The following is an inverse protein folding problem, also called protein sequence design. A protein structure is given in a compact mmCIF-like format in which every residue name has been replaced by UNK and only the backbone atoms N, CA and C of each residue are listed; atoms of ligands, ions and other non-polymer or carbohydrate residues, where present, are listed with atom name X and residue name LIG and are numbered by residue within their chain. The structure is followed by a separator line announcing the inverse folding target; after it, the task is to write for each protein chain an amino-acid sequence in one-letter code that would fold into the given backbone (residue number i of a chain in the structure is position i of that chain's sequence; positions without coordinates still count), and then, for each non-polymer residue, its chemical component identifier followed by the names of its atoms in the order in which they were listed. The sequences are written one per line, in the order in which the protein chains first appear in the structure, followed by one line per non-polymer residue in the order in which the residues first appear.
data_IF_461072973553
#
_entry.id   IF_461072973553
#
_cell.length_a   1.000
_cell.length_b   1.000
_cell.length_c   1.000
_cell.angle_alpha   90.00
_cell.angle_beta   90.00
_cell.angle_gamma   90.00
#
_symmetry.space_group_name_H-M   'P 1'
#
loop_
_entity.id
_entity.type
_entity.pdbx_description
1 polymer ?
#
# COMPACT_ATOMS: atom_id res chain seq x y z
N UNK A 1 -5.15 -15.89 4.64
CA UNK A 1 -4.09 -16.92 4.82
C UNK A 1 -3.34 -17.53 6.04
N UNK A 2 -4.13 -18.83 5.98
CA UNK A 2 -3.21 -19.53 6.99
C UNK A 2 -2.00 -19.85 6.84
N UNK A 3 -0.79 -19.15 7.73
CA UNK A 3 0.42 -18.91 8.04
C UNK A 3 0.96 -20.91 8.02
N UNK A 4 1.83 -21.64 7.15
CA UNK A 4 1.89 -22.76 7.16
C UNK A 4 3.47 -22.98 7.89
N UNK A 5 3.11 -23.18 8.84
CA UNK A 5 4.36 -23.16 9.70
C UNK A 5 5.04 -24.24 9.95
N UNK A 6 6.23 -24.80 9.37
CA UNK A 6 6.80 -25.99 9.35
C UNK A 6 6.56 -26.45 10.96
N UNK A 7 6.11 -27.82 11.17
CA UNK A 7 6.04 -28.46 12.62
C UNK A 7 6.98 -27.87 13.66
N UNK A 8 8.06 -28.27 13.16
CA UNK A 8 9.19 -28.22 14.23
C UNK A 8 9.16 -27.12 14.59
N UNK A 9 8.70 -25.97 14.15
CA UNK A 9 8.87 -24.37 14.17
C UNK A 9 7.54 -24.07 15.21
N UNK A 10 6.76 -24.99 15.14
CA UNK A 10 5.29 -24.10 15.72
C UNK A 10 5.80 -23.48 17.04
N UNK A 11 6.11 -24.36 18.02
CA UNK A 11 6.36 -24.09 19.16
C UNK A 11 6.95 -22.95 19.33
N UNK A 12 8.20 -22.90 18.69
CA UNK A 12 8.82 -21.17 18.81
C UNK A 12 8.49 -20.51 17.90
N UNK A 13 7.79 -20.35 17.01
CA UNK A 13 6.85 -19.50 16.29
C UNK A 13 5.61 -18.67 17.32
N UNK A 14 5.15 -20.04 17.91
CA UNK A 14 4.09 -19.49 18.94
C UNK A 14 4.37 -18.33 19.81
N UNK A 15 5.42 -18.72 20.77
CA UNK A 15 6.20 -17.96 21.60
C UNK A 15 6.86 -16.19 20.84
N UNK A 16 7.07 -16.75 19.91
CA UNK A 16 7.46 -15.16 19.39
C UNK A 16 5.91 -14.46 18.82
N UNK A 17 4.87 -15.11 18.69
CA UNK A 17 3.62 -14.33 18.07
C UNK A 17 3.07 -13.91 19.72
N UNK A 18 3.40 -14.69 20.75
CA UNK A 18 2.82 -14.42 22.15
C UNK A 18 3.12 -12.98 22.54
N UNK A 19 5.17 -13.00 22.26
CA UNK A 19 5.57 -11.97 22.75
C UNK A 19 5.48 -10.85 21.56
N UNK A 20 4.71 -10.80 20.29
CA UNK A 20 4.86 -9.41 19.95
C UNK A 20 3.39 -9.20 20.04
N UNK A 21 2.50 -10.06 20.70
CA UNK A 21 0.80 -10.11 20.71
C UNK A 21 1.01 -8.76 22.07
N UNK A 22 1.67 -9.34 23.11
CA UNK A 22 1.60 -8.42 24.40
C UNK A 22 1.95 -7.05 24.12
N UNK A 23 3.10 -6.60 23.19
CA UNK A 23 3.33 -5.25 22.89
C UNK A 23 2.31 -4.15 22.06
N UNK A 24 1.41 -5.32 21.37
CA UNK A 24 0.99 -3.91 20.33
C UNK A 24 1.56 -3.78 19.35
N UNK A 25 2.65 -4.30 18.55
CA UNK A 25 3.07 -4.25 18.10
C UNK A 25 2.32 -4.40 16.40
N UNK A 26 2.21 -3.16 15.61
CA UNK A 26 1.92 -3.52 13.88
C UNK A 26 3.14 -4.59 13.55
N UNK A 27 2.58 -5.89 13.20
CA UNK A 27 3.66 -6.52 12.63
C UNK A 27 2.32 -6.79 10.85
N UNK A 28 3.00 -6.35 10.21
CA UNK A 28 2.69 -6.04 8.66
C UNK A 28 3.09 -7.44 7.26
N UNK A 29 3.99 -7.72 7.92
CA UNK A 29 4.59 -8.73 7.00
C UNK A 29 4.81 -9.91 6.74
N UNK A 30 4.46 -10.92 7.08
CA UNK A 30 4.87 -12.43 6.95
C UNK A 30 5.63 -12.91 5.53
N UNK A 31 6.91 -13.03 5.61
CA UNK A 31 7.99 -13.43 4.17
C UNK A 31 8.10 -15.13 4.63
N UNK A 32 7.26 -15.89 4.67
CA UNK A 32 7.84 -17.12 4.73
C UNK A 32 8.04 -17.40 3.56
N UNK A 33 9.21 -18.15 3.02
CA UNK A 33 10.64 -18.09 2.25
C UNK A 33 10.02 -19.97 2.31
N UNK A 34 10.00 -20.44 1.31
CA UNK A 34 9.90 -21.83 1.13
C UNK A 34 11.22 -22.49 1.65
N UNK A 35 10.66 -22.98 2.87
CA UNK A 35 12.02 -24.22 3.06
C UNK A 35 12.54 -25.18 2.12
N UNK A 36 12.21 -25.35 0.53
CA UNK A 36 12.86 -25.89 -0.35
C UNK A 36 13.73 -24.06 -0.76
N UNK A 37 13.80 -23.29 -0.34
CA UNK A 37 14.80 -22.34 -0.73
C UNK A 37 16.10 -22.52 0.47
N UNK A 38 15.62 -23.66 1.47
CA UNK A 38 16.82 -23.54 2.18
C UNK A 38 18.30 -23.23 2.47
N UNK A 39 18.57 -24.28 0.51
CA UNK A 39 19.77 -24.14 0.14
C UNK A 39 20.60 -22.98 0.33
N UNK A 40 19.91 -21.64 -0.04
CA UNK A 40 20.78 -20.30 -0.62
C UNK A 40 20.55 -19.40 1.15
N UNK A 41 19.84 -20.32 2.06
CA UNK A 41 19.39 -19.10 3.09
C UNK A 41 19.82 -20.61 4.32
N UNK A 42 20.84 -20.84 4.53
CA UNK A 42 20.95 -21.59 5.56
C UNK A 42 20.88 -21.44 7.04
N UNK A 43 20.64 -20.01 7.50
CA UNK A 43 20.38 -19.92 8.81
C UNK A 43 18.60 -19.65 8.84
N UNK A 44 18.08 -18.27 7.99
CA UNK A 44 16.38 -17.72 7.98
C UNK A 44 15.55 -19.04 7.83
N UNK A 45 14.71 -19.06 8.33
CA UNK A 45 13.53 -19.98 8.30
C UNK A 45 12.44 -19.49 8.08
N UNK A 46 11.94 -18.04 8.82
CA UNK A 46 11.07 -16.75 8.96
C UNK A 46 11.33 -15.67 9.00
N UNK A 47 10.96 -14.98 8.16
CA UNK A 47 11.24 -13.09 8.02
C UNK A 47 10.03 -12.46 8.76
N UNK A 48 10.13 -12.51 9.70
CA UNK A 48 8.97 -11.21 10.15
C UNK A 48 9.74 -9.81 10.38
N UNK A 49 8.89 -8.91 9.97
CA UNK A 49 9.06 -7.43 9.97
C UNK A 49 8.13 -6.90 10.76
N UNK A 50 8.71 -6.00 11.82
CA UNK A 50 7.93 -5.57 12.76
C UNK A 50 8.45 -4.02 12.61
N UNK A 51 7.14 -3.11 12.57
CA UNK A 51 6.86 -1.94 12.20
C UNK A 51 6.94 -0.84 13.42
N UNK A 52 7.88 -0.23 13.55
CA UNK A 52 8.22 0.70 14.67
C UNK A 52 8.79 2.05 14.05
N UNK A 53 8.22 3.34 14.89
CA UNK A 53 8.81 4.40 14.61
C UNK A 53 10.46 4.29 14.53
N UNK A 54 10.80 4.72 14.03
CA UNK A 54 12.25 5.38 13.97
C UNK A 54 12.79 5.35 15.08
N UNK A 55 12.24 6.48 15.91
CA UNK A 55 12.65 6.85 17.34
C UNK A 55 12.21 5.91 18.43
N UNK A 56 11.33 5.30 18.29
CA UNK A 56 11.18 3.77 18.97
C UNK A 56 11.82 2.72 18.33
N UNK A 57 12.55 2.49 17.81
CA UNK A 57 13.28 0.81 17.13
C UNK A 57 14.13 0.54 18.84
N UNK A 58 15.36 0.84 19.11
CA UNK A 58 15.90 0.80 19.82
C UNK A 58 15.11 -0.11 21.16
N UNK A 59 14.37 0.72 21.50
CA UNK A 59 13.38 0.77 22.58
C UNK A 59 12.35 -0.72 22.47
N UNK A 60 11.96 -0.60 21.10
CA UNK A 60 10.92 -1.93 20.85
C UNK A 60 11.58 -2.99 20.85
N UNK A 61 13.15 -2.94 20.30
CA UNK A 61 14.03 -4.17 19.95
C UNK A 61 14.74 -4.74 21.66
N UNK A 62 14.77 -3.28 22.51
CA UNK A 62 14.96 -4.28 23.63
C UNK A 62 13.35 -4.59 24.49
N UNK A 63 12.69 -4.48 24.54
CA UNK A 63 11.06 -4.84 25.00
C UNK A 63 11.16 -6.29 24.63
N UNK A 64 10.97 -6.22 23.26
CA UNK A 64 10.70 -7.62 22.34
C UNK A 64 12.05 -8.75 22.47
N UNK A 65 12.95 -8.25 23.13
CA UNK A 65 14.15 -9.58 23.45
C UNK A 65 13.91 -9.85 24.53
N UNK A 66 13.10 -8.84 25.58
CA UNK A 66 12.94 -9.32 27.04
C UNK A 66 11.49 -10.27 27.10
N UNK A 67 10.75 -10.01 26.29
CA UNK A 67 9.81 -10.63 26.12
C UNK A 67 10.18 -12.29 25.77
N UNK A 68 10.88 -12.52 24.90
CA UNK A 68 11.29 -13.61 24.09
C UNK A 68 12.00 -14.21 25.21
N UNK A 69 12.72 -14.07 25.65
CA UNK A 69 13.38 -14.46 26.93
C UNK A 69 12.73 -14.89 28.08
N UNK A 70 12.25 -14.09 28.20
CA UNK A 70 10.78 -14.49 29.80
C UNK A 70 10.34 -15.85 28.90
N UNK A 71 9.77 -15.87 27.51
CA UNK A 71 9.08 -17.15 27.45
C UNK A 71 10.74 -18.27 27.20
N UNK A 72 11.34 -18.13 27.84
CA UNK A 72 12.90 -18.96 27.92
C UNK A 72 13.33 -19.40 26.12
N UNK A 73 12.76 -18.88 25.20
CA UNK A 73 13.65 -18.50 23.68
C UNK A 73 14.97 -18.31 23.71
N UNK A 74 15.89 -19.23 23.10
CA UNK A 74 17.75 -18.63 23.01
C UNK A 74 17.11 -17.23 21.35
N UNK A 75 18.02 -16.30 22.33
CA UNK A 75 17.47 -15.42 21.11
C UNK A 75 19.28 -14.46 20.62
N UNK A 76 19.70 -13.38 19.87
CA UNK A 76 20.62 -12.61 19.32
C UNK A 76 20.24 -11.48 18.98
N UNK A 77 19.98 -10.66 19.76
CA UNK A 77 19.69 -9.34 19.79
C UNK A 77 20.85 -8.24 18.70
N UNK A 78 20.51 -7.93 17.94
CA UNK A 78 21.66 -6.83 17.54
C UNK A 78 20.32 -5.55 17.75
N UNK A 79 20.98 -4.45 16.88
CA UNK A 79 20.86 -3.25 17.03
C UNK A 79 19.34 -2.68 15.77
N UNK A 80 18.54 -3.44 15.33
CA UNK A 80 17.48 -3.79 14.16
C UNK A 80 17.06 -5.20 14.13
N UNK A 81 17.40 -6.21 14.94
CA UNK A 81 17.20 -7.40 14.25
C UNK A 81 17.55 -8.34 15.20
N UNK A 82 16.40 -9.15 16.07
CA UNK A 82 16.23 -10.16 16.51
C UNK A 82 15.97 -11.65 15.86
N UNK A 83 17.17 -12.29 16.57
CA UNK A 83 17.53 -13.69 15.83
C UNK A 83 16.87 -14.42 16.87
N UNK A 84 15.86 -15.44 16.78
CA UNK A 84 15.20 -16.30 17.88
C UNK A 84 15.57 -17.79 17.11
N UNK A 85 16.19 -18.62 18.49
CA UNK A 85 16.93 -19.69 17.52
C UNK A 85 15.89 -20.94 17.59
N UNK A 86 15.09 -21.52 16.64
CA UNK A 86 14.41 -22.70 16.56
C UNK A 86 15.32 -24.04 17.57
N UNK A 87 14.29 -24.34 19.02
CA UNK A 87 14.64 -25.60 19.41
C UNK A 87 15.01 -26.65 18.48
N UNK A 88 16.17 -27.19 18.86
CA UNK A 88 16.64 -28.38 18.19
C UNK A 88 16.42 -28.87 16.74
N UNK A 89 17.50 -27.83 16.15
CA UNK A 89 18.18 -28.03 15.11
C UNK A 89 19.42 -27.71 15.15
N UNK A 90 20.14 -28.56 14.89
CA UNK A 90 21.38 -28.65 14.60
C UNK A 90 22.32 -27.76 13.89
N UNK A 91 21.71 -26.39 13.12
CA UNK A 91 22.25 -25.70 12.42
C UNK A 91 21.66 -24.46 12.88
N UNK A 92 21.20 -24.47 14.10
CA UNK A 92 20.74 -23.27 14.48
C UNK A 92 19.95 -22.07 13.28
N UNK A 93 18.71 -22.54 13.10
CA UNK A 93 17.71 -21.96 12.78
C UNK A 93 17.02 -21.45 13.02
N UNK A 94 16.99 -19.85 12.60
CA UNK A 94 16.31 -18.56 13.57
C UNK A 94 15.00 -18.18 12.72
N UNK A 95 14.11 -17.69 13.64
CA UNK A 95 13.29 -17.12 12.80
C UNK A 95 13.62 -15.37 13.47
N UNK A 96 13.70 -14.98 12.45
CA UNK A 96 14.34 -13.67 12.02
C UNK A 96 13.39 -12.33 12.16
N UNK A 97 13.43 -11.34 13.70
CA UNK A 97 12.34 -10.41 13.17
C UNK A 97 13.45 -8.67 12.88
N UNK A 98 13.05 -8.48 12.04
CA UNK A 98 13.56 -7.17 11.54
C UNK A 98 12.49 -6.06 12.04
N UNK A 99 13.48 -5.65 13.25
CA UNK A 99 12.97 -4.36 13.41
C UNK A 99 12.90 -2.25 12.91
N UNK A 100 11.90 -2.09 11.90
CA UNK A 100 12.36 -1.38 11.44
C UNK A 100 11.27 -0.05 11.04
N UNK A 101 11.15 0.89 10.81
CA UNK A 101 10.51 1.41 10.68
C UNK A 101 9.72 1.56 9.10
N UNK A 102 8.65 2.20 9.22
CA UNK A 102 7.73 1.95 8.22
C UNK A 102 8.87 2.32 7.06
N UNK A 103 8.98 1.25 5.38
CA UNK A 103 9.54 2.10 4.68
C UNK A 103 8.82 2.69 3.72
N UNK A 104 9.56 4.11 3.23
CA UNK A 104 9.08 4.78 2.01
C UNK A 104 8.48 6.47 2.77
N UNK A 105 8.63 7.60 2.12
CA UNK A 105 8.52 8.59 2.55
C UNK A 105 7.17 9.09 3.57
N UNK A 106 6.55 8.21 3.72
CA UNK A 106 5.05 8.49 4.35
C UNK A 106 5.43 7.52 5.35
N UNK A 107 5.94 6.59 5.47
CA UNK A 107 6.40 5.67 6.97
C UNK A 107 5.77 4.28 6.38
N UNK A 108 4.91 4.05 5.51
CA UNK A 108 4.23 2.14 5.32
C UNK A 108 5.86 1.57 4.79
N UNK A 109 5.36 0.28 4.85
CA UNK A 109 5.85 -1.58 4.17
C UNK A 109 5.07 -1.30 3.16
N UNK A 110 5.83 -2.09 2.28
CA UNK A 110 4.90 -2.35 0.41
C UNK A 110 3.33 -3.02 1.11
N UNK A 111 3.56 -3.57 2.15
CA UNK A 111 2.06 -4.18 2.37
C UNK A 111 1.03 -3.31 2.93
N UNK A 112 1.12 -2.46 3.81
CA UNK A 112 0.69 -1.11 4.37
C UNK A 112 0.43 -0.39 3.38
N UNK A 113 1.00 0.35 2.57
CA UNK A 113 0.83 1.29 1.67
C UNK A 113 -0.23 0.53 0.62
N UNK A 114 -0.18 -0.55 0.28
CA UNK A 114 -1.40 -1.62 -0.54
C UNK A 114 -2.47 -1.31 0.41
N UNK A 115 -2.85 -1.38 1.48
CA UNK A 115 -3.77 -1.48 2.60
C UNK A 115 -4.00 -0.41 2.20
N UNK A 116 -3.29 0.92 2.65
CA UNK A 116 -3.94 2.47 2.69
C UNK A 116 -4.25 2.76 1.36
N UNK A 117 -3.79 2.50 0.51
CA UNK A 117 -4.23 3.10 -1.28
C UNK A 117 -5.17 2.31 -1.17
N UNK A 118 -6.08 0.94 -1.20
CA UNK A 118 -6.72 0.60 -1.44
C UNK A 118 -8.10 1.01 -0.24
N UNK A 119 -7.64 1.58 0.89
CA UNK A 119 -8.86 1.99 1.72
C UNK A 119 -8.73 3.22 1.12
N UNK A 120 -7.92 4.23 0.72
CA UNK A 120 -8.53 5.36 0.00
C UNK A 120 -9.26 5.36 -1.34
N UNK A 121 -9.52 4.07 -2.27
CA UNK A 121 -10.15 3.36 -3.07
C UNK A 121 -11.66 3.55 -2.77
N UNK A 122 -11.89 3.15 -1.47
CA UNK A 122 -13.02 2.32 -0.83
C UNK A 122 -14.06 3.07 -0.08
N UNK A 123 -12.64 4.45 0.88
CA UNK A 123 -13.47 5.59 1.34
C UNK A 123 -14.12 6.48 0.79
N UNK A 124 -13.35 6.83 -0.74
CA UNK A 124 -13.70 7.72 -2.05
C UNK A 124 -14.96 6.85 -2.40
N UNK A 125 -15.42 5.40 -2.81
CA UNK A 125 -16.54 4.92 -2.99
C UNK A 125 -17.10 4.69 -2.30
N UNK A 126 -17.20 4.73 -1.33
CA UNK A 126 -18.00 4.88 0.36
C UNK A 126 -18.93 6.74 -0.19
N UNK A 127 -17.92 7.56 -0.04
CA UNK A 127 -18.32 8.99 -0.11
C UNK A 127 -18.76 9.19 -1.19
N UNK A 128 -18.87 8.88 -2.57
CA UNK A 128 -19.39 9.22 -4.06
C UNK A 128 -21.10 7.94 -3.01
N UNK A 129 -20.86 6.96 -2.78
CA UNK A 129 -21.99 6.35 -3.07
C UNK A 129 -23.06 6.87 -1.37
N UNK A 130 -22.83 6.53 -0.25
CA UNK A 130 -23.52 6.86 0.67
C UNK A 130 -23.47 8.38 1.23
N UNK A 131 -24.20 8.67 1.75
CA UNK A 131 -24.09 10.29 2.53
C UNK A 131 -23.06 10.57 3.29
N UNK A 132 -22.64 11.58 3.53
CA UNK A 132 -22.03 12.56 4.66
C UNK A 132 -21.70 11.61 5.98
N UNK A 133 -21.00 10.25 6.34
CA UNK A 133 -21.20 9.51 7.05
C UNK A 133 -19.61 10.03 8.12
N UNK A 134 -20.19 10.04 9.38
CA UNK A 134 -19.56 10.66 10.41
C UNK A 134 -18.61 9.58 10.97
N UNK A 135 -18.99 8.38 10.83
CA UNK A 135 -18.75 7.43 11.62
C UNK A 135 -18.73 6.14 10.55
N UNK A 136 -17.49 5.24 10.38
CA UNK A 136 -17.46 4.18 9.29
C UNK A 136 -17.63 3.20 10.13
N UNK A 137 -18.47 2.24 9.69
CA UNK A 137 -18.74 0.72 9.96
C UNK A 137 -18.15 0.07 9.07
N UNK A 138 -18.17 -1.49 8.75
CA UNK A 138 -18.20 -2.16 8.09
C UNK A 138 -19.39 -2.33 6.94
N UNK A 139 -20.27 -2.11 7.36
CA UNK A 139 -21.71 -1.74 6.25
C UNK A 139 -21.37 -0.75 5.48
N UNK A 140 -20.64 0.37 5.83
CA UNK A 140 -20.76 1.74 4.77
C UNK A 140 -19.51 1.28 4.36
N UNK A 141 -18.22 0.69 4.53
CA UNK A 141 -17.51 0.34 3.53
C UNK A 141 -17.71 -0.64 2.13
N UNK A 142 -18.57 -1.61 2.51
CA UNK A 142 -19.52 -2.71 1.80
C UNK A 142 -20.54 -1.96 1.05
N UNK A 143 -20.60 -0.97 1.01
CA UNK A 143 -21.49 -0.14 0.17
C UNK A 143 -20.77 0.54 -0.65
N UNK A 144 -19.61 0.88 -0.91
CA UNK A 144 -18.88 1.37 -1.65
C UNK A 144 -17.83 0.21 -2.75
N UNK A 145 -17.85 -1.04 -2.08
CA UNK A 145 -16.97 -1.53 -2.43
C UNK A 145 -17.79 -2.31 -4.00
N UNK A 146 -18.96 -2.02 -4.39
CA UNK A 146 -19.46 -1.95 -5.45
C UNK A 146 -18.97 -1.43 -6.60
N UNK A 147 -18.11 -0.10 -5.96
CA UNK A 147 -17.35 0.79 -6.71
C UNK A 147 -15.91 1.10 -6.69
N UNK A 148 -15.22 -0.04 -5.92
CA UNK A 148 -13.76 0.07 -5.80
C UNK A 148 -13.31 -1.39 -6.68
N UNK A 149 -12.21 -1.40 -7.41
CA UNK A 149 -11.31 -2.39 -7.38
C UNK A 149 -9.82 -2.24 -7.00
N UNK A 150 -9.84 -2.94 -5.76
CA UNK A 150 -8.12 -3.12 -5.24
C UNK A 150 -7.92 -4.72 -5.01
N UNK A 151 -7.46 -5.67 -5.90
CA UNK A 151 -7.44 -6.87 -5.87
C UNK A 151 -6.29 -6.90 -4.50
N UNK A 152 -6.67 -8.23 -3.98
CA UNK A 152 -5.45 -8.70 -2.59
C UNK A 152 -5.92 -7.78 -1.33
N UNK A 153 -6.52 -7.05 -1.29
CA UNK A 153 -6.68 -6.15 0.42
C UNK A 153 -8.75 -6.46 0.80
N UNK A 154 -8.95 -6.74 1.70
CA UNK A 154 -10.30 -7.11 2.20
C UNK A 154 -10.38 -6.10 3.29
N UNK A 155 -12.20 -5.68 3.48
CA UNK A 155 -12.27 -4.83 4.31
C UNK A 155 -11.96 -4.88 5.63
N UNK A 156 -11.43 -6.06 6.16
CA UNK A 156 -11.37 -6.41 7.48
C UNK A 156 -9.64 -5.87 7.58
N UNK A 157 -8.72 -5.58 6.44
CA UNK A 157 -7.49 -5.30 6.69
C UNK A 157 -7.51 -3.75 6.66
N UNK A 158 -8.68 -3.65 5.79
CA UNK A 158 -8.68 -1.86 5.86
C UNK A 158 -9.22 -1.37 7.20
N UNK A 159 -10.67 -2.06 7.86
CA UNK A 159 -10.74 -1.35 9.35
C UNK A 159 -9.82 -1.72 10.32
N UNK A 160 -8.85 -2.96 10.28
CA UNK A 160 -7.86 -2.83 11.05
C UNK A 160 -6.69 -1.72 10.66
N UNK A 161 -6.93 -0.92 10.22
CA UNK A 161 -5.57 0.26 10.16
C UNK A 161 -6.09 1.40 11.38
N UNK A 162 -5.06 1.98 11.77
CA UNK A 162 -5.15 2.95 13.07
C UNK A 162 -5.59 4.26 12.58
N UNK A 163 -6.59 4.63 13.53
CA UNK A 163 -7.76 5.84 13.51
C UNK A 163 -7.13 7.09 12.32
N UNK A 164 -5.40 7.39 12.30
CA UNK A 164 -5.18 8.06 11.39
C UNK A 164 -5.19 8.22 10.15
N UNK A 165 -4.89 6.91 9.71
CA UNK A 165 -4.75 5.89 8.45
C UNK A 165 -6.35 5.91 7.98
N UNK A 166 -7.04 5.62 9.31
CA UNK A 166 -8.60 5.82 8.44
C UNK A 166 -8.98 7.25 8.30
N UNK A 167 -8.94 8.05 9.22
CA UNK A 167 -8.95 9.67 9.05
C UNK A 167 -8.54 10.54 8.03
N UNK A 168 -7.45 9.97 7.52
CA UNK A 168 -6.43 10.41 6.54
C UNK A 168 -7.44 10.19 5.21
N UNK A 169 -8.05 8.52 5.14
CA UNK A 169 -8.63 8.20 3.89
C UNK A 169 -10.03 8.92 4.03
N UNK A 170 -11.01 9.31 4.49
CA UNK A 170 -12.17 9.89 5.15
C UNK A 170 -11.70 11.53 4.18
N UNK A 171 -10.79 11.97 5.08
CA UNK A 171 -10.22 13.25 4.07
C UNK A 171 -10.51 13.18 2.93
N UNK A 172 -9.18 12.40 2.45
CA UNK A 172 -9.23 11.99 1.03
C UNK A 172 -10.54 11.74 0.55
N UNK A 173 -11.03 10.79 0.69
CA UNK A 173 -12.03 10.57 -0.28
C UNK A 173 -12.61 11.94 -0.09
N UNK A 174 -13.36 12.62 1.15
CA UNK A 174 -13.74 13.89 0.24
C UNK A 174 -13.19 14.67 -0.49
N UNK A 175 -12.16 15.21 -0.19
CA UNK A 175 -11.32 15.71 -0.93
C UNK A 175 -11.23 15.37 -2.51
N UNK A 176 -11.46 14.10 -2.53
CA UNK A 176 -11.30 13.87 -4.38
C UNK A 176 -12.78 14.17 -4.72
N UNK A 177 -13.91 13.51 -4.03
CA UNK A 177 -15.09 13.85 -4.48
C UNK A 177 -15.43 15.65 -4.91
N UNK A 178 -15.00 16.35 -4.13
CA UNK A 178 -14.75 17.75 -4.47
C UNK A 178 -14.35 17.96 -5.47
N UNK A 179 -13.21 17.63 -6.12
CA UNK A 179 -12.43 17.62 -6.90
C UNK A 179 -13.11 17.05 -8.21
N UNK A 180 -13.13 15.69 -8.16
CA UNK A 180 -14.10 15.22 -9.02
C UNK A 180 -15.08 16.08 -9.44
N UNK A 181 -15.96 16.32 -8.43
CA UNK A 181 -17.39 16.20 -8.83
C UNK A 181 -18.50 14.93 -9.42
N UNK A 182 -19.38 15.07 -9.86
CA UNK A 182 -20.21 14.05 -10.04
C UNK A 182 -21.17 13.83 -9.28
N UNK A 183 -22.07 12.94 -9.40
CA UNK A 183 -23.11 12.04 -8.74
C UNK A 183 -23.05 10.83 -8.31
N UNK A 184 -23.55 10.62 -7.53
CA UNK A 184 -23.10 8.81 -6.77
C UNK A 184 -23.31 7.98 -8.74
N UNK A 185 -22.34 6.95 -8.46
CA UNK A 185 -22.12 5.90 -9.32
C UNK A 185 -21.21 6.23 -10.92
N UNK A 186 -21.23 7.91 -10.25
CA UNK A 186 -20.00 8.15 -12.08
C UNK A 186 -18.82 7.75 -11.72
N UNK A 187 -17.80 7.20 -10.74
CA UNK A 187 -17.16 6.65 -10.79
C UNK A 187 -16.26 5.17 -10.14
N UNK A 188 -15.71 4.50 -10.53
CA UNK A 188 -15.15 3.16 -9.91
C UNK A 188 -13.93 3.53 -9.60
N UNK A 189 -13.02 3.33 -8.29
CA UNK A 189 -11.49 3.82 -7.66
C UNK A 189 -10.71 2.49 -7.60
N UNK A 190 -9.85 2.56 -8.62
CA UNK A 190 -9.50 1.45 -8.61
C UNK A 190 -7.72 1.17 -8.12
N UNK A 191 -7.16 0.20 -7.88
CA UNK A 191 -5.53 0.05 -7.81
C UNK A 191 -5.10 -1.06 -7.77
N UNK A 192 -3.71 -1.25 -8.66
CA UNK A 192 -3.41 -2.70 -9.12
C UNK A 192 -4.57 -3.52 -9.51
N UNK A 193 -5.94 -3.21 -10.16
CA UNK A 193 -6.81 -3.99 -10.72
C UNK A 193 -6.70 -4.61 -12.44
N UNK A 194 -6.95 -4.99 -13.03
CA UNK A 194 -6.87 -5.73 -13.95
C UNK A 194 -7.39 -4.77 -15.40
N UNK A 195 -8.45 -4.32 -15.23
CA UNK A 195 -8.63 -3.20 -16.60
C UNK A 195 -7.80 -2.31 -16.41
N UNK A 196 -7.57 -1.77 -15.87
CA UNK A 196 -7.45 -0.25 -15.67
C UNK A 196 -5.68 0.05 -15.42
N UNK A 197 -5.67 0.35 -13.85
CA UNK A 197 -3.76 0.13 -13.64
C UNK A 197 -2.96 -0.86 -13.84
N UNK A 198 -3.09 -2.37 -13.73
CA UNK A 198 -1.98 -3.16 -13.70
C UNK A 198 -2.34 -3.45 -15.22
N UNK A 199 -3.83 -3.20 -15.50
CA UNK A 199 -4.47 -3.69 -17.17
C UNK A 199 -3.59 -2.70 -18.16
N UNK A 200 -4.47 -1.93 -18.21
CA UNK A 200 -4.08 -0.96 -19.45
C UNK A 200 -2.98 0.48 -19.40
N UNK A 201 -2.89 0.80 -18.26
CA UNK A 201 -1.79 1.76 -18.07
C UNK A 201 -0.19 1.11 -18.13
N UNK A 202 -0.34 -0.13 -17.32
CA UNK A 202 0.91 -0.54 -17.30
C UNK A 202 1.45 -1.05 -17.93
N UNK A 203 0.21 -1.64 -18.98
CA UNK A 203 0.66 -2.25 -20.16
C UNK A 203 0.67 -1.74 -21.26
N UNK A 204 0.50 -0.15 -21.07
CA UNK A 204 0.79 0.65 -22.28
C UNK A 204 2.24 1.03 -21.94
N UNK A 205 2.41 1.59 -20.70
CA UNK A 205 3.83 2.07 -20.92
C UNK A 205 4.85 0.99 -21.17
N UNK A 206 4.64 -0.33 -20.45
CA UNK A 206 5.63 -1.38 -20.75
C UNK A 206 5.60 -1.67 -22.22
N UNK A 207 4.83 -0.99 -23.12
CA UNK A 207 5.31 -1.49 -24.79
C UNK A 207 6.14 -0.01 -25.26
N UNK A 208 6.44 1.03 -24.55
CA UNK A 208 7.13 2.79 -24.97
C UNK A 208 7.57 2.67 -24.05
N UNK A 209 8.31 1.73 -22.57
CA UNK A 209 9.19 1.99 -22.09
C UNK A 209 10.46 2.23 -22.95
N UNK A 210 10.51 1.44 -23.81
CA UNK A 210 12.42 2.01 -24.13
C UNK A 210 12.24 3.21 -24.69
N UNK A 211 11.28 3.69 -25.73
CA UNK A 211 11.52 5.14 -25.44
C UNK A 211 11.40 6.33 -24.67
N UNK A 212 11.72 5.90 -24.18
CA UNK A 212 12.16 6.67 -22.52
C UNK A 212 13.76 6.13 -21.84
N UNK A 213 14.03 6.98 -20.67
CA UNK A 213 15.66 6.46 -20.20
C UNK A 213 14.67 6.24 -18.80
N UNK A 214 13.40 5.66 -18.62
CA UNK A 214 12.98 5.56 -16.96
C UNK A 214 12.74 4.02 -16.89
N UNK A 215 14.15 3.59 -15.85
CA UNK A 215 13.87 2.81 -14.98
C UNK A 215 12.41 1.82 -14.76
N UNK A 216 11.89 2.56 -14.27
CA UNK A 216 10.61 1.93 -13.61
C UNK A 216 9.29 2.49 -14.01
N UNK A 217 8.26 1.98 -13.90
CA UNK A 217 6.81 2.60 -14.04
C UNK A 217 6.54 4.25 -13.07
N UNK A 218 7.09 3.71 -11.78
CA UNK A 218 6.73 4.37 -10.87
C UNK A 218 7.67 5.75 -10.79
N UNK A 219 8.20 5.82 -11.34
CA UNK A 219 9.17 7.17 -11.90
C UNK A 219 8.45 8.00 -13.22
N UNK A 220 7.32 6.95 -13.72
CA UNK A 220 6.97 7.93 -14.81
C UNK A 220 5.55 8.30 -14.29
N UNK A 221 4.66 6.97 -13.65
CA UNK A 221 3.55 7.76 -12.92
C UNK A 221 3.22 7.17 -11.68
N UNK A 222 3.13 8.34 -11.28
CA UNK A 222 3.03 8.37 -9.54
C UNK A 222 1.62 8.96 -8.80
N UNK A 223 0.78 8.03 -9.66
CA UNK A 223 -0.53 7.67 -9.35
C UNK A 223 -0.36 6.71 -8.57
N UNK A 224 -0.75 6.86 -7.25
CA UNK A 224 -1.27 5.60 -6.18
C UNK A 224 -2.85 5.16 -6.09
N UNK A 225 -3.55 5.88 -6.55
CA UNK A 225 -4.74 4.82 -7.35
C UNK A 225 -5.19 5.84 -8.18
N UNK A 226 -6.39 5.02 -9.20
CA UNK A 226 -6.88 5.81 -10.03
C UNK A 226 -8.77 6.15 -10.02
N UNK A 227 -9.26 7.11 -10.43
CA UNK A 227 -10.65 7.47 -10.60
C UNK A 227 -10.85 7.43 -11.84
N UNK A 228 -11.72 6.59 -11.92
CA UNK A 228 -12.19 5.72 -13.60
C UNK A 228 -13.59 6.49 -14.04
N UNK A 229 -14.11 7.36 -14.61
CA UNK A 229 -15.42 7.31 -14.80
C UNK A 229 -16.17 5.66 -15.43
N UNK A 230 -17.11 5.56 -14.70
CA UNK A 230 -17.79 4.39 -15.27
C UNK A 230 -18.22 3.78 -16.72
N UNK A 231 -18.79 4.93 -17.38
CA UNK A 231 -19.45 5.16 -18.68
C UNK A 231 -18.22 4.73 -19.67
N UNK A 232 -16.88 5.58 -19.38
CA UNK A 232 -15.83 5.71 -20.01
C UNK A 232 -14.50 4.07 -19.96
N UNK A 233 -14.86 3.38 -18.44
CA UNK A 233 -14.22 2.61 -18.70
C UNK A 233 -13.23 1.65 -19.81
N UNK A 234 -14.29 1.13 -20.27
CA UNK A 234 -14.05 0.35 -21.49
C UNK A 234 -13.53 1.15 -23.04
N UNK A 235 -13.74 1.34 -22.68
CA UNK A 235 -13.25 2.88 -23.76
C UNK A 235 -11.29 3.26 -23.78
N UNK A 236 -11.66 3.73 -22.87
CA UNK A 236 -9.98 3.92 -21.83
C UNK A 236 -9.24 3.19 -22.11
N UNK A 237 -9.92 1.65 -21.67
CA UNK A 237 -9.05 0.15 -21.94
C UNK A 237 -8.53 -0.18 -23.12
N UNK A 238 -9.59 0.09 -23.92
CA UNK A 238 -9.73 -0.12 -25.23
C UNK A 238 -8.60 1.13 -26.39
N UNK A 239 -8.77 2.35 -25.73
CA UNK A 239 -7.80 2.88 -26.89
C UNK A 239 -6.31 3.13 -26.38
N UNK A 240 -6.40 2.55 -24.89
CA UNK A 240 -4.67 2.22 -24.34
C UNK A 240 -4.02 1.69 -24.76
N UNK A 241 -4.71 0.17 -25.45
CA UNK A 241 -4.08 -1.03 -25.95
C UNK A 241 -3.19 -0.70 -27.44
N UNK A 242 -4.21 0.52 -27.92
CA UNK A 242 -3.81 0.80 -29.28
C UNK A 242 -2.40 1.83 -29.26
N UNK A 243 -1.86 2.64 -28.66
CA UNK A 243 -0.70 3.35 -27.87
C UNK A 243 0.33 2.98 -28.44
N UNK A 244 1.34 3.77 -28.89
CA UNK A 244 2.60 2.97 -29.97
C UNK A 244 3.33 3.94 -29.52
N UNK A 245 3.44 4.95 -28.89
CA UNK A 245 4.36 6.15 -28.79
C UNK A 245 3.99 6.56 -27.44
N UNK A 246 5.17 6.85 -26.29
CA UNK A 246 4.86 7.89 -24.96
C UNK A 246 4.20 8.78 -25.23
N UNK A 247 4.55 9.74 -26.09
CA UNK A 247 3.96 10.99 -26.43
C UNK A 247 2.75 11.04 -26.92
N UNK A 248 2.18 9.71 -27.57
CA UNK A 248 0.73 9.77 -27.49
C UNK A 248 0.17 9.08 -25.74
N UNK A 249 0.73 8.56 -25.41
CA UNK A 249 0.22 8.01 -23.97
C UNK A 249 0.14 9.26 -22.94
N UNK A 250 1.17 9.78 -23.00
CA UNK A 250 1.05 11.36 -22.11
C UNK A 250 0.40 12.34 -22.48
N UNK A 251 -0.33 12.22 -23.66
CA UNK A 251 -1.00 13.34 -24.01
C UNK A 251 -2.28 12.45 -24.15
N UNK A 252 -2.64 11.36 -24.06
CA UNK A 252 -4.68 10.29 -23.91
C UNK A 252 -4.24 10.56 -22.14
N UNK A 253 -3.83 10.63 -21.70
CA UNK A 253 -3.91 10.65 -20.30
C UNK A 253 -4.03 11.70 -19.56
N UNK A 254 -3.37 12.82 -20.41
CA UNK A 254 -3.68 14.45 -20.02
C UNK A 254 -4.83 14.77 -20.48
N UNK A 255 -5.64 14.13 -21.61
CA UNK A 255 -6.94 15.06 -22.53
C UNK A 255 -8.06 14.07 -20.90
N UNK A 256 -7.83 12.53 -20.72
CA UNK A 256 -8.72 11.67 -20.31
C UNK A 256 -8.51 12.28 -18.68
N UNK A 257 -7.57 12.76 -18.22
CA UNK A 257 -7.59 13.65 -16.63
C UNK A 257 -8.57 15.23 -16.63
N UNK A 258 -8.27 15.99 -17.84
CA UNK A 258 -9.27 17.26 -18.12
C UNK A 258 -10.43 16.89 -18.41
N UNK A 259 -11.07 15.60 -19.16
CA UNK A 259 -12.19 15.70 -18.95
C UNK A 259 -12.63 15.10 -18.10
N UNK A 260 -12.19 14.58 -16.96
CA UNK A 260 -12.22 13.69 -15.38
C UNK A 260 -12.64 12.45 -16.12
N UNK A 261 -11.81 12.04 -16.94
CA UNK A 261 -12.97 10.37 -17.17
C UNK A 261 -12.02 9.83 -16.51
N UNK A 262 -10.28 9.93 -16.65
CA UNK A 262 -9.60 9.05 -15.99
C UNK A 262 -8.14 10.13 -15.52
N UNK A 263 -8.42 9.67 -13.91
CA UNK A 263 -7.92 10.90 -13.02
C UNK A 263 -6.72 10.04 -11.96
N UNK A 264 -5.80 10.00 -11.89
CA UNK A 264 -4.88 9.94 -10.97
C UNK A 264 -4.44 10.58 -10.07
N UNK A 265 -4.11 9.70 -9.18
CA UNK A 265 -4.20 10.83 -7.06
C UNK A 265 -3.18 10.10 -6.62
N UNK A 266 -2.10 10.65 -6.36
CA UNK A 266 -1.00 10.74 -5.39
C UNK A 266 -0.99 10.60 -4.12
N UNK A 267 -0.88 9.78 -3.21
CA UNK A 267 -1.66 9.69 -1.97
C UNK A 267 -0.48 10.65 -0.82
N UNK A 268 -1.23 11.18 0.10
CA UNK A 268 -0.02 11.69 1.24
C UNK A 268 -0.95 11.61 2.31
N UNK A 269 -0.42 11.23 3.65
CA UNK A 269 -0.92 10.97 5.10
C UNK A 269 -1.30 12.51 5.55
N UNK A 270 -2.51 12.54 5.56
CA UNK A 270 -3.45 13.82 5.81
C UNK A 270 -3.38 14.08 7.42
N UNK A 271 -2.39 15.08 7.60
CA UNK A 271 -2.42 15.50 9.23
C UNK A 271 -2.94 16.22 9.73
N UNK A 272 -3.41 17.23 8.75
CA UNK A 272 -4.32 18.59 8.72
C UNK A 272 -5.48 19.11 8.20
N UNK A 273 -5.68 19.88 7.51
CA UNK A 273 -6.15 20.37 6.21
C UNK A 273 -5.99 19.98 5.37
N UNK A 274 -6.94 19.16 4.49
CA UNK A 274 -6.82 18.76 2.92
C UNK A 274 -6.50 19.84 1.89
N UNK A 275 -5.41 19.64 1.27
CA UNK A 275 -5.47 19.70 0.02
C UNK A 275 -5.55 19.62 -0.80
N UNK A 276 -5.84 19.83 -2.06
CA UNK A 276 -5.31 19.20 -3.62
C UNK A 276 -4.40 20.07 -4.18
N UNK A 277 -3.24 19.15 -4.76
CA UNK A 277 -2.48 20.50 -5.88
C UNK A 277 -2.65 19.44 -7.31
N UNK A 278 -2.67 20.54 -8.47
CA UNK A 278 -2.49 19.36 -9.73
C UNK A 278 -1.09 19.49 -10.02
N UNK A 279 -0.57 18.16 -9.98
CA UNK A 279 0.79 18.22 -10.48
C UNK A 279 0.98 18.08 -12.19
N UNK A 280 1.71 18.19 -12.85
CA UNK A 280 2.02 18.16 -14.14
C UNK A 280 2.79 16.74 -14.22
N UNK A 281 2.88 15.66 -14.82
CA UNK A 281 3.96 14.30 -14.39
C UNK A 281 4.44 14.40 -16.03
N UNK A 282 4.29 15.05 -16.84
CA UNK A 282 4.65 14.93 -18.32
C UNK A 282 6.34 15.46 -18.41
N UNK A 283 6.08 15.81 -17.64
CA UNK A 283 7.28 16.76 -17.49
C UNK A 283 8.24 16.66 -17.04
N UNK A 284 9.13 16.26 -16.52
CA UNK A 284 9.78 15.88 -15.90
C UNK A 284 10.48 16.92 -14.36
N UNK A 285 9.48 16.78 -14.10
CA UNK A 285 9.07 17.92 -13.25
C UNK A 285 9.43 17.33 -11.78
N UNK A 286 10.30 17.84 -11.48
CA UNK A 286 10.66 16.90 -10.23
C UNK A 286 9.82 17.33 -9.32
N UNK A 287 9.46 16.86 -9.01
CA UNK A 287 8.52 16.76 -8.30
C UNK A 287 8.64 17.19 -6.74
N UNK A 288 9.03 18.48 -6.37
CA UNK A 288 9.19 19.15 -5.73
C UNK A 288 7.85 18.40 -4.64
N UNK A 289 8.90 17.57 -3.58
CA UNK A 289 7.87 16.58 -2.39
C UNK A 289 7.58 18.06 -1.18
N UNK A 290 6.55 18.92 -1.25
CA UNK A 290 5.87 19.20 -0.19
C UNK A 290 5.80 18.81 0.92
N UNK A 291 6.76 19.20 2.08
CA UNK A 291 5.83 18.96 3.43
C UNK A 291 4.83 18.85 3.69
N UNK A 292 3.51 19.25 3.32
CA UNK A 292 2.50 19.07 4.12
C UNK A 292 1.57 18.08 3.19
N UNK A 293 0.80 17.40 3.75
CA UNK A 293 -0.05 16.52 3.30
C UNK A 293 -0.80 16.46 2.52
N UNK A 294 -0.76 16.12 1.23
CA UNK A 294 -2.30 16.79 -0.26
C UNK A 294 -2.31 15.27 -0.76
N UNK A 295 -3.16 15.49 -0.97
CA UNK A 295 -4.13 14.85 -2.38
C UNK A 295 -3.60 15.46 -3.89
N UNK A 296 -2.90 14.85 -4.68
CA UNK A 296 -2.43 15.69 -6.06
C UNK A 296 -2.94 14.91 -6.93
N UNK A 297 -3.65 15.92 -7.94
CA UNK A 297 -4.02 15.25 -9.08
C UNK A 297 -3.17 15.05 -9.92
N UNK A 298 -2.31 13.97 -10.83
CA UNK A 298 -1.46 14.64 -11.59
C UNK A 298 -1.44 14.72 -12.53
N UNK A 299 -2.21 14.85 -13.35
CA UNK A 299 -2.29 15.09 -14.69
C UNK A 299 -3.00 16.66 -14.95
N UNK A 300 -2.27 18.28 -15.17
CA UNK A 300 -3.10 19.28 -15.20
C UNK A 300 -3.05 19.55 -16.39
N UNK A 301 -3.74 20.14 -17.02
CA UNK A 301 -3.44 20.65 -18.09
C UNK A 301 -2.62 21.93 -18.53
N UNK A 302 -1.75 22.56 -19.60
CA UNK A 302 -1.44 23.61 -19.46
C UNK A 302 -2.78 24.83 -20.03
#
# INVERSE_FOLDING_TARGET
MTLKVPEANTATFRKVMDALGGEDYAYYSFDVKNIEDAESRKKVQILLKVYVSQAERSRATKKITEALQNEGVDVLSGDNQIDVYIANTDNKKVIRLQIKPPSGGSGAGADVTKIVESAQCLYAAMIYECKDLRVVSEADLKCGQAFSDTPGVNIEQILALDSEWKNSSMKGGALIKRTLGGSAGTYEFVRGDKVIDDGAISKAFKRVKSQTNLASEDKWNPADIWAVRKSMKAQIAADLKAIGTIAELNSYLQARNAAKDLVGFSLKKMGGSPSAKLLNAXXXXXXTCSKKGSITSIFSSL
#
